data_IF_750055370349
#
_entry.id   IF_750055370349
#
_cell.length_a   1.000
_cell.length_b   1.000
_cell.length_c   1.000
_cell.angle_alpha   90.00
_cell.angle_beta   90.00
_cell.angle_gamma   90.00
#
_symmetry.space_group_name_H-M   'P 1'
#
loop_
_entity.id
_entity.type
_entity.pdbx_description
1 polymer ?
#
# COMPACT_ATOMS: atom_id res chain seq x y z
N UNK A 1 6.26 -29.79 65.43
CA UNK A 1 5.17 -29.68 65.31
C UNK A 1 4.92 -28.27 66.18
N UNK A 2 4.50 -27.24 65.01
CA UNK A 2 3.83 -26.12 65.52
C UNK A 2 2.89 -25.81 63.91
N UNK A 3 1.22 -25.96 64.28
CA UNK A 3 0.30 -25.29 65.62
C UNK A 3 -0.04 -24.19 64.84
N UNK A 4 -1.40 -24.12 64.23
CA UNK A 4 -2.39 -23.39 63.74
C UNK A 4 -2.65 -21.90 63.83
N UNK A 5 -2.90 -20.60 63.52
CA UNK A 5 -3.62 -19.87 63.28
C UNK A 5 -4.53 -19.49 61.93
N UNK A 6 -5.72 -19.70 61.89
CA UNK A 6 -7.04 -19.11 61.21
C UNK A 6 -6.43 -17.18 61.18
N UNK A 7 -6.56 -16.07 60.51
CA UNK A 7 -6.95 -15.04 60.22
C UNK A 7 -7.78 -14.04 59.46
N UNK A 8 -9.42 -14.31 59.35
CA UNK A 8 -10.27 -14.06 58.78
C UNK A 8 -9.89 -12.55 58.58
N UNK A 9 -9.82 -11.99 56.79
CA UNK A 9 -10.05 -11.13 56.22
C UNK A 9 -11.21 -10.81 55.17
N UNK A 10 -12.68 -9.97 55.84
CA UNK A 10 -13.53 -9.49 55.12
C UNK A 10 -13.10 -8.91 53.42
N UNK A 11 -13.75 -9.47 52.41
CA UNK A 11 -13.89 -8.65 51.26
C UNK A 11 -15.00 -7.82 50.88
N UNK A 12 -14.93 -6.48 50.92
CA UNK A 12 -15.54 -5.68 50.71
C UNK A 12 -16.00 -5.48 49.32
N UNK A 13 -17.22 -5.83 48.56
CA UNK A 13 -17.24 -6.04 47.61
C UNK A 13 -17.76 -4.71 47.02
N UNK A 14 -16.67 -3.93 46.19
CA UNK A 14 -17.12 -2.90 45.18
C UNK A 14 -17.73 -3.08 44.13
N UNK A 15 -19.01 -2.67 43.96
CA UNK A 15 -19.87 -2.51 42.83
C UNK A 15 -19.27 -2.27 41.37
N UNK A 16 -19.20 -2.93 40.44
CA UNK A 16 -18.93 -2.41 39.46
C UNK A 16 -20.01 -1.83 38.43
N UNK A 17 -19.69 -0.42 37.39
CA UNK A 17 -20.63 0.45 36.81
C UNK A 17 -21.48 -0.88 36.23
N UNK A 18 -22.67 -0.65 35.51
CA UNK A 18 -23.83 -1.69 34.64
C UNK A 18 -23.13 -1.82 33.42
N UNK A 19 -23.00 -2.96 32.61
CA UNK A 19 -22.91 -3.40 31.62
C UNK A 19 -23.76 -2.35 30.04
N UNK A 20 -23.01 -1.27 29.42
CA UNK A 20 -23.67 -0.67 28.33
C UNK A 20 -24.49 -1.83 27.92
N UNK A 21 -25.54 -1.86 27.42
CA UNK A 21 -26.39 -2.16 26.09
C UNK A 21 -25.99 -2.12 25.10
N UNK A 22 -25.14 -3.45 24.46
CA UNK A 22 -25.02 -3.08 23.37
C UNK A 22 -26.10 -3.31 21.81
N UNK A 23 -26.53 -2.28 21.60
CA UNK A 23 -27.43 -2.27 20.36
C UNK A 23 -27.21 -3.32 19.47
N UNK A 24 -28.50 -4.67 19.20
CA UNK A 24 -28.75 -5.62 18.41
C UNK A 24 -28.33 -5.20 16.79
N UNK A 25 -27.17 -4.87 16.06
CA UNK A 25 -27.66 -4.70 14.49
C UNK A 25 -27.93 -5.49 14.03
N UNK A 26 -29.27 -5.25 13.19
CA UNK A 26 -29.85 -6.22 12.53
C UNK A 26 -29.66 -5.85 10.87
N UNK A 27 -29.14 -6.49 9.94
CA UNK A 27 -28.89 -6.68 8.78
C UNK A 27 -30.31 -7.01 7.97
N UNK A 28 -31.12 -5.72 7.24
CA UNK A 28 -31.61 -6.01 6.24
C UNK A 28 -31.62 -6.27 5.06
N UNK A 29 -32.08 -7.53 4.43
CA UNK A 29 -31.68 -7.87 3.24
C UNK A 29 -32.44 -6.54 2.38
N UNK A 30 -32.09 -6.13 1.54
CA UNK A 30 -32.62 -4.78 0.64
C UNK A 30 -32.02 -4.87 -0.95
N UNK A 31 -33.15 -5.09 -1.68
CA UNK A 31 -32.64 -5.12 -3.04
C UNK A 31 -31.72 -4.01 -3.37
N UNK A 32 -30.62 -3.91 -4.03
CA UNK A 32 -29.32 -2.64 -4.37
C UNK A 32 -29.91 -2.08 -5.63
N UNK A 33 -30.61 -0.63 -5.38
CA UNK A 33 -31.17 -0.21 -6.24
C UNK A 33 -29.57 0.47 -6.96
N UNK A 34 -29.27 0.41 -7.96
CA UNK A 34 -27.85 1.17 -8.43
C UNK A 34 -28.14 3.02 -8.50
N UNK A 35 -27.67 3.62 -8.24
CA UNK A 35 -27.73 5.23 -8.26
C UNK A 35 -27.21 5.41 -10.08
N UNK A 36 -27.88 6.25 -10.71
CA UNK A 36 -27.58 6.23 -11.91
C UNK A 36 -26.10 7.30 -11.92
N UNK A 37 -25.48 6.08 -12.16
CA UNK A 37 -23.40 6.61 -12.35
C UNK A 37 -23.04 7.23 -13.62
N UNK A 38 -24.08 7.71 -14.56
CA UNK A 38 -24.16 7.98 -15.79
C UNK A 38 -23.06 9.88 -15.50
N UNK A 39 -21.86 10.16 -15.97
CA UNK A 39 -21.48 10.93 -15.90
C UNK A 39 -22.18 11.80 -16.95
N UNK A 40 -23.09 12.93 -16.29
CA UNK A 40 -23.90 13.75 -16.62
C UNK A 40 -22.45 15.33 -17.31
N UNK A 41 -21.28 14.95 -16.79
CA UNK A 41 -20.57 16.49 -17.44
C UNK A 41 -20.08 16.57 -18.38
N UNK A 42 -19.77 17.60 -18.95
CA UNK A 42 -19.13 17.82 -20.00
C UNK A 42 -17.94 17.89 -20.25
N UNK A 43 -17.08 16.79 -21.14
CA UNK A 43 -15.92 16.65 -21.32
C UNK A 43 -15.11 17.40 -22.02
N UNK A 44 -14.16 17.87 -20.88
CA UNK A 44 -13.63 18.93 -21.91
C UNK A 44 -12.86 18.60 -23.05
N UNK A 45 -13.06 19.13 -24.41
CA UNK A 45 -11.96 19.14 -25.33
C UNK A 45 -10.92 18.69 -24.99
N UNK A 46 -10.40 17.34 -26.29
CA UNK A 46 -8.90 16.60 -25.76
C UNK A 46 -7.82 17.68 -26.11
N UNK A 47 -6.74 17.69 -25.50
CA UNK A 47 -5.88 18.62 -26.17
C UNK A 47 -5.44 18.59 -27.55
N UNK A 48 -5.18 19.93 -28.39
CA UNK A 48 -4.64 20.12 -29.75
C UNK A 48 -3.32 19.12 -29.86
N UNK A 49 -2.59 19.25 -28.65
CA UNK A 49 -1.35 18.54 -29.00
C UNK A 49 -0.81 16.89 -28.45
N UNK A 50 -1.13 16.16 -28.65
CA UNK A 50 -0.44 14.86 -27.97
C UNK A 50 0.84 14.35 -27.72
N UNK A 51 0.63 14.46 -26.57
CA UNK A 51 2.27 14.28 -25.66
C UNK A 51 2.83 13.28 -25.88
N UNK A 52 4.31 12.86 -25.88
CA UNK A 52 4.45 10.97 -25.84
C UNK A 52 4.41 10.67 -25.18
N UNK A 53 4.39 9.80 -24.90
CA UNK A 53 4.22 8.57 -23.48
C UNK A 53 4.74 8.97 -22.27
N UNK A 54 6.29 8.88 -22.54
CA UNK A 54 7.41 9.28 -21.63
C UNK A 54 7.21 11.15 -20.99
N UNK A 55 6.34 11.94 -21.74
CA UNK A 55 6.20 12.67 -21.07
C UNK A 55 4.75 13.04 -20.28
N UNK A 56 3.83 12.61 -20.81
CA UNK A 56 3.15 11.71 -19.43
C UNK A 56 3.02 11.02 -18.18
N UNK A 57 4.09 10.73 -18.57
CA UNK A 57 5.03 10.22 -16.97
C UNK A 57 5.75 11.11 -16.07
N UNK A 58 6.63 11.52 -16.88
CA UNK A 58 7.15 13.21 -16.55
C UNK A 58 6.22 14.16 -16.36
N UNK A 59 5.08 14.16 -16.42
CA UNK A 59 3.83 15.07 -15.58
C UNK A 59 3.56 14.49 -14.40
N UNK A 60 3.78 13.24 -14.48
CA UNK A 60 3.10 12.51 -13.08
C UNK A 60 4.63 12.48 -11.91
N UNK A 61 5.61 12.40 -12.71
CA UNK A 61 6.78 12.19 -11.98
C UNK A 61 7.78 12.62 -12.47
N UNK A 62 7.67 13.94 -12.23
CA UNK A 62 8.97 14.88 -12.23
C UNK A 62 10.26 13.97 -11.91
N UNK A 63 11.30 14.98 -12.84
CA UNK A 63 12.70 14.59 -12.52
C UNK A 63 13.61 14.70 -10.92
N UNK A 64 12.69 16.02 -10.70
CA UNK A 64 13.50 16.16 -9.18
C UNK A 64 12.26 15.45 -8.07
N UNK A 65 11.14 14.85 -8.61
CA UNK A 65 10.89 13.89 -7.58
C UNK A 65 11.51 12.42 -7.67
N UNK A 66 12.22 11.92 -9.00
CA UNK A 66 12.31 10.92 -9.06
C UNK A 66 13.87 10.95 -8.53
N UNK A 67 14.59 12.30 -8.46
CA UNK A 67 16.03 12.80 -7.65
C UNK A 67 15.70 12.55 -6.71
N UNK A 68 14.73 13.00 -5.87
CA UNK A 68 14.45 12.69 -4.25
C UNK A 68 14.26 11.71 -3.58
N UNK A 69 13.78 10.74 -4.50
CA UNK A 69 12.98 9.38 -4.20
C UNK A 69 14.29 8.53 -4.26
N UNK A 70 15.25 8.95 -5.57
CA UNK A 70 16.85 8.38 -5.23
C UNK A 70 17.51 8.51 -4.15
N UNK A 71 17.96 9.76 -4.02
CA UNK A 71 18.97 10.68 -3.06
C UNK A 71 18.34 9.56 -1.46
N UNK A 72 16.98 10.19 -1.43
CA UNK A 72 16.30 9.47 0.04
C UNK A 72 16.17 7.87 0.61
N UNK A 73 15.75 6.95 -0.93
CA UNK A 73 15.95 5.73 -1.01
C UNK A 73 17.62 5.15 -0.75
N UNK A 74 18.62 5.52 -1.28
CA UNK A 74 20.54 5.51 -1.05
C UNK A 74 20.49 6.13 0.61
N UNK A 75 20.01 7.59 1.29
CA UNK A 75 20.56 7.71 2.20
C UNK A 75 19.85 6.44 3.28
N UNK A 76 18.72 6.17 3.23
CA UNK A 76 18.18 5.32 3.76
C UNK A 76 18.68 3.58 3.69
N UNK A 77 19.33 3.07 2.67
CA UNK A 77 19.91 2.25 2.57
C UNK A 77 21.87 2.14 2.94
N UNK A 78 21.73 3.32 2.84
CA UNK A 78 22.79 3.19 4.22
C UNK A 78 22.51 3.30 5.72
N UNK A 79 21.54 4.02 6.27
CA UNK A 79 20.75 3.92 7.40
C UNK A 79 20.68 2.93 7.83
N UNK A 80 20.53 1.94 7.08
CA UNK A 80 19.96 0.27 6.98
C UNK A 80 21.01 -0.53 7.41
N UNK A 81 22.10 -0.48 6.00
CA UNK A 81 23.15 -1.23 6.35
C UNK A 81 24.37 -0.33 5.79
N UNK A 82 25.03 0.08 6.10
CA UNK A 82 26.01 1.21 6.22
C UNK A 82 27.35 -0.01 5.23
N UNK A 83 26.90 -1.24 5.72
CA UNK A 83 28.42 -1.77 4.42
C UNK A 83 27.79 -2.28 3.50
N UNK A 84 26.86 -2.07 3.24
CA UNK A 84 25.91 -2.72 2.02
C UNK A 84 25.03 -1.65 1.51
N UNK A 85 25.79 -0.50 0.78
CA UNK A 85 24.62 0.76 0.84
C UNK A 85 24.17 0.19 -0.74
N UNK A 86 23.06 0.20 -1.31
CA UNK A 86 21.73 -0.06 -2.65
C UNK A 86 22.71 1.13 -4.00
N UNK A 87 22.82 2.34 -3.66
CA UNK A 87 23.16 2.53 -4.65
C UNK A 87 22.29 2.93 -6.07
N UNK A 88 21.19 3.53 -5.78
CA UNK A 88 20.50 3.28 -6.50
C UNK A 88 20.39 4.54 -7.88
N UNK A 89 20.48 4.55 -8.83
CA UNK A 89 20.67 5.68 -10.20
C UNK A 89 19.34 6.46 -10.42
N UNK A 90 19.09 7.36 -11.11
CA UNK A 90 17.57 7.91 -11.25
C UNK A 90 17.24 6.97 -12.13
N UNK A 91 18.25 6.27 -13.27
CA UNK A 91 17.19 5.59 -14.21
C UNK A 91 16.89 4.18 -13.64
N UNK A 92 17.93 3.53 -12.49
CA UNK A 92 16.71 2.10 -12.07
C UNK A 92 15.66 2.82 -11.41
N UNK A 93 15.73 4.12 -10.58
CA UNK A 93 14.62 4.36 -9.72
C UNK A 93 13.40 4.57 -11.25
N UNK A 94 13.99 5.61 -12.51
CA UNK A 94 12.61 5.49 -13.38
C UNK A 94 12.41 3.89 -13.56
N UNK A 95 13.00 2.83 -14.19
CA UNK A 95 12.71 1.49 -14.48
C UNK A 95 11.81 0.69 -12.87
N UNK A 96 12.46 1.41 -12.00
CA UNK A 96 11.58 0.40 -10.89
C UNK A 96 9.89 1.20 -10.96
N UNK A 97 9.72 2.26 -11.30
CA UNK A 97 8.50 2.91 -11.19
C UNK A 97 7.93 2.78 -12.35
N UNK A 98 8.72 2.66 -13.42
CA UNK A 98 7.85 2.52 -14.76
C UNK A 98 7.33 0.27 -14.54
N UNK A 99 7.89 0.04 -13.93
CA UNK A 99 7.51 -1.53 -13.27
C UNK A 99 6.03 -1.86 -12.45
N UNK A 100 6.55 -0.67 -11.45
CA UNK A 100 5.25 -0.92 -11.11
C UNK A 100 4.00 -0.53 -11.28
N UNK A 101 4.32 0.92 -12.35
CA UNK A 101 3.29 0.35 -13.25
C UNK A 101 2.51 -0.47 -14.15
N UNK A 102 3.79 -0.84 -14.95
CA UNK A 102 3.21 -2.01 -16.03
C UNK A 102 2.93 -3.40 -14.97
N UNK A 103 3.10 -3.41 -13.54
CA UNK A 103 2.51 -4.55 -12.48
C UNK A 103 1.09 -4.40 -12.55
N UNK A 104 0.80 -2.59 -12.25
CA UNK A 104 -0.59 -2.57 -12.12
C UNK A 104 -1.74 -2.74 -13.66
N UNK A 105 -1.10 -2.23 -14.48
CA UNK A 105 -1.51 -3.32 -15.68
C UNK A 105 -2.12 -4.83 -16.11
N UNK A 106 -0.91 -6.05 -15.34
CA UNK A 106 -0.46 -7.21 -15.08
C UNK A 106 -1.48 -7.41 -14.14
N UNK A 107 -2.71 -8.22 -13.90
CA UNK A 107 -3.19 -8.71 -12.88
C UNK A 107 -2.77 -9.75 -12.39
N UNK A 108 -0.97 -9.82 -12.00
CA UNK A 108 -0.69 -10.99 -11.11
C UNK A 108 -1.03 -11.57 -9.47
N UNK A 109 -1.60 -12.84 -9.29
CA UNK A 109 -1.77 -12.76 -7.60
C UNK A 109 -0.81 -12.45 -6.81
N UNK A 110 0.66 -12.41 -7.04
CA UNK A 110 2.13 -11.90 -6.17
C UNK A 110 3.15 -11.74 -7.22
N UNK A 111 3.90 -10.91 -6.64
CA UNK A 111 4.74 -10.17 -7.57
C UNK A 111 5.70 -11.21 -7.85
N UNK A 112 6.26 -12.05 -7.78
CA UNK A 112 7.38 -13.32 -7.74
C UNK A 112 7.19 -14.10 -9.08
N UNK A 113 5.93 -13.68 -9.28
CA UNK A 113 4.70 -14.71 -11.11
C UNK A 113 5.53 -13.78 -12.02
N UNK A 114 6.54 -12.66 -11.98
CA UNK A 114 6.42 -11.49 -12.74
C UNK A 114 7.79 -12.21 -13.38
N UNK A 115 8.73 -12.39 -12.33
CA UNK A 115 10.14 -13.06 -12.18
C UNK A 115 10.15 -14.52 -12.75
N UNK A 116 8.90 -15.02 -12.51
CA UNK A 116 9.01 -16.77 -12.31
C UNK A 116 9.36 -16.87 -14.25
N UNK A 117 10.32 -17.74 -14.27
CA UNK A 117 10.32 -18.60 -15.69
C UNK A 117 9.68 -19.03 -16.47
N UNK A 118 8.03 -19.51 -16.00
CA UNK A 118 6.91 -19.90 -16.23
C UNK A 118 5.97 -18.78 -16.63
N UNK A 119 5.98 -17.89 -16.47
CA UNK A 119 4.97 -16.72 -16.40
C UNK A 119 5.89 -15.62 -16.60
N UNK A 120 6.61 -15.41 -16.80
CA UNK A 120 7.78 -14.24 -17.16
C UNK A 120 7.01 -13.44 -18.40
N UNK A 121 7.29 -12.08 -17.27
CA UNK A 121 6.51 -10.87 -18.45
C UNK A 121 8.14 -10.42 -18.68
N UNK A 122 8.21 -10.82 -20.17
CA UNK A 122 9.78 -10.62 -21.06
C UNK A 122 10.07 -9.08 -20.35
N UNK A 123 9.22 -8.44 -20.52
CA UNK A 123 8.87 -6.53 -20.69
C UNK A 123 9.47 -6.21 -18.92
N UNK A 124 9.32 -6.76 -18.20
CA UNK A 124 9.33 -6.54 -16.64
C UNK A 124 10.83 -7.44 -15.92
N UNK A 125 10.74 -8.66 -16.53
CA UNK A 125 11.89 -9.47 -15.75
C UNK A 125 13.42 -8.77 -16.22
N UNK A 126 13.18 -8.26 -17.72
CA UNK A 126 14.73 -8.27 -18.50
C UNK A 126 15.07 -6.70 -18.07
N UNK A 127 14.39 -5.85 -17.33
CA UNK A 127 14.64 -4.31 -16.78
C UNK A 127 15.05 -4.41 -15.51
N UNK A 128 14.92 -5.46 -14.35
CA UNK A 128 15.98 -5.27 -13.18
C UNK A 128 15.39 -6.97 -13.05
N UNK A 129 17.14 -7.27 -12.64
CA UNK A 129 17.24 -8.55 -12.29
C UNK A 129 17.87 -8.61 -10.75
#
# INVERSE_FOLDING_TARGET
>A
SSSSEEDDIEETKQASPPPKKTKKIHWKKKDFIPPLADFTGVLPPPPDDELAPIDYFYSMFDKDSIALLTDQSNLYSVQMNPNKPLCISQHEMEHFIGTLIMTGIYSFPTPRFFWMNTTLVESIASVMS
#
